data_IF_702903882924
#
_entry.id   IF_702903882924
#
_cell.length_a   1.000
_cell.length_b   1.000
_cell.length_c   1.000
_cell.angle_alpha   90.00
_cell.angle_beta   90.00
_cell.angle_gamma   90.00
#
_symmetry.space_group_name_H-M   'P 1'
#
loop_
_entity.id
_entity.type
_entity.pdbx_description
1 polymer ?
#
# COMPACT_ATOMS: atom_id res chain seq x y z
N UNK A 1 14.87 -1.92 -0.54
CA UNK A 1 13.21 -2.47 -0.93
C UNK A 1 12.19 -2.78 0.00
N UNK A 2 10.96 -1.88 -0.58
CA UNK A 2 9.81 -1.63 0.49
C UNK A 2 8.94 -3.07 0.50
N UNK A 3 8.58 -3.12 1.35
CA UNK A 3 7.74 -4.88 1.57
C UNK A 3 6.74 -4.22 2.06
N UNK A 4 5.45 -4.84 1.48
CA UNK A 4 4.10 -4.69 2.32
C UNK A 4 3.31 -6.16 2.17
N UNK A 5 2.97 -6.83 3.05
CA UNK A 5 2.20 -7.82 2.68
C UNK A 5 1.05 -7.83 3.24
N UNK A 6 -0.35 -8.56 2.32
CA UNK A 6 -1.43 -8.90 3.00
C UNK A 6 -1.55 -9.68 3.89
N UNK A 7 -1.95 -9.57 5.41
CA UNK A 7 -2.54 -10.35 5.86
C UNK A 7 -3.86 -10.82 6.55
N UNK A 8 -4.65 -9.83 5.43
CA UNK A 8 -6.20 -9.93 5.42
C UNK A 8 -6.72 -11.47 4.84
N UNK A 9 -7.92 -11.54 4.94
CA UNK A 9 -8.98 -12.52 4.04
C UNK A 9 -9.33 -12.04 2.76
N UNK A 10 -9.09 -11.28 2.10
CA UNK A 10 -9.11 -10.20 1.24
C UNK A 10 -8.23 -9.97 0.40
N UNK A 11 -8.16 -10.27 -1.13
CA UNK A 11 -7.48 -9.20 -2.03
C UNK A 11 -7.50 -7.67 -2.13
N UNK A 12 -6.65 -7.45 -1.98
CA UNK A 12 -6.80 -5.71 -1.71
C UNK A 12 -5.58 -5.43 -2.95
N UNK A 13 -5.82 -4.17 -3.43
CA UNK A 13 -5.46 -3.62 -4.39
C UNK A 13 -4.40 -1.92 -3.42
N UNK A 14 -3.25 -2.28 -3.75
CA UNK A 14 -2.22 -1.73 -3.30
C UNK A 14 -1.84 -0.85 -4.11
N UNK A 15 -2.16 0.98 -3.68
CA UNK A 15 -1.40 1.59 -4.79
C UNK A 15 0.08 2.67 -4.16
N UNK A 16 0.71 2.95 -4.98
CA UNK A 16 1.90 3.49 -4.31
C UNK A 16 1.74 5.46 -5.18
N UNK A 17 1.91 6.11 -4.26
CA UNK A 17 2.36 7.77 -4.89
C UNK A 17 3.04 7.78 -4.43
N UNK A 18 3.90 8.90 -5.27
CA UNK A 18 5.06 9.53 -4.56
C UNK A 18 4.76 10.88 -3.44
N UNK A 19 5.95 11.38 -2.76
CA UNK A 19 5.52 12.70 -2.39
C UNK A 19 5.60 13.63 -2.98
N UNK A 20 4.99 13.63 -4.19
CA UNK A 20 4.64 14.97 -4.98
C UNK A 20 2.84 14.56 -5.49
N UNK A 21 2.72 13.08 -5.14
CA UNK A 21 1.12 12.82 -5.40
C UNK A 21 0.62 12.26 -6.51
N UNK A 22 2.08 11.79 -7.25
CA UNK A 22 1.95 10.92 -8.38
C UNK A 22 2.02 9.68 -8.12
N UNK A 23 0.95 8.65 -8.73
CA UNK A 23 1.28 7.31 -9.35
C UNK A 23 2.54 6.71 -9.48
N UNK A 24 2.93 5.83 -8.34
CA UNK A 24 3.70 4.68 -9.07
C UNK A 24 3.63 3.45 -9.81
N UNK A 25 3.49 4.12 -11.12
CA UNK A 25 2.94 2.87 -12.29
C UNK A 25 3.48 1.71 -11.89
N UNK A 26 2.74 0.84 -11.57
CA UNK A 26 3.29 -0.59 -11.25
C UNK A 26 2.14 -1.73 -11.94
N UNK A 27 2.70 -2.82 -12.46
CA UNK A 27 2.24 -4.07 -12.97
C UNK A 27 1.18 -4.90 -12.15
N UNK A 28 1.47 -5.16 -10.67
CA UNK A 28 0.75 -5.82 -9.94
C UNK A 28 0.13 -5.01 -8.83
N UNK A 29 -0.66 -4.67 -8.37
CA UNK A 29 -1.55 -3.95 -7.74
C UNK A 29 -2.60 -4.56 -6.91
N UNK A 30 -3.41 -5.75 -7.50
CA UNK A 30 -3.78 -6.89 -6.80
C UNK A 30 -3.15 -7.68 -5.69
N UNK A 31 -3.27 -7.40 -4.42
CA UNK A 31 -2.32 -9.00 -3.55
C UNK A 31 -3.64 -9.77 -2.63
N UNK A 32 -3.35 -10.75 -2.98
CA UNK A 32 -4.04 -11.78 -2.71
C UNK A 32 -3.22 -12.02 -1.00
N UNK A 33 -4.87 -12.66 -0.27
CA UNK A 33 -4.06 -13.37 1.46
C UNK A 33 -2.39 -13.44 1.27
N UNK A 34 -2.10 -13.62 2.31
CA UNK A 34 -0.80 -13.76 2.70
C UNK A 34 0.37 -13.93 1.66
N UNK A 35 0.07 -12.80 0.54
CA UNK A 35 0.93 -12.65 0.20
C UNK A 35 1.38 -11.29 0.04
N UNK A 36 2.92 -10.93 -0.68
CA UNK A 36 3.66 -9.27 -0.61
C UNK A 36 4.02 -8.69 -1.62
N UNK A 37 3.83 -7.37 -1.57
CA UNK A 37 4.36 -6.30 -2.21
C UNK A 37 5.03 -5.99 -2.18
N UNK A 38 6.09 -5.97 -3.34
CA UNK A 38 7.45 -5.19 -3.28
C UNK A 38 7.10 -3.70 -4.08
N UNK A 39 8.05 -2.74 -3.62
CA UNK A 39 7.95 -1.69 -3.86
C UNK A 39 9.61 -1.14 -4.47
N UNK A 40 10.14 -2.03 -5.46
CA UNK A 40 11.60 -1.61 -5.97
C UNK A 40 11.75 -0.11 -5.89
N UNK A 41 13.42 0.28 -5.07
CA UNK A 41 14.09 1.30 -5.60
C UNK A 41 14.14 2.24 -6.86
N UNK A 42 13.94 1.38 -7.67
CA UNK A 42 14.36 1.32 -9.46
C UNK A 42 12.79 1.95 -9.77
N UNK A 43 11.85 1.97 -9.64
CA UNK A 43 10.30 2.78 -9.57
C UNK A 43 10.19 3.96 -8.81
N UNK A 44 11.07 3.77 -7.35
CA UNK A 44 10.79 5.52 -6.72
C UNK A 44 11.66 5.97 -6.81
N UNK A 45 12.27 6.19 -8.33
CA UNK A 45 12.68 7.42 -8.88
C UNK A 45 13.81 8.14 -7.80
N UNK A 46 14.44 7.73 -6.99
CA UNK A 46 15.59 8.05 -6.22
C UNK A 46 14.45 9.12 -5.01
N UNK A 47 13.83 8.87 -4.62
CA UNK A 47 12.91 9.09 -3.07
C UNK A 47 13.37 8.45 -2.24
N UNK A 48 13.28 8.79 -0.88
CA UNK A 48 13.55 8.16 -0.02
C UNK A 48 12.23 7.09 0.58
N UNK A 49 10.92 7.99 0.15
CA UNK A 49 9.84 6.91 0.79
C UNK A 49 8.72 7.77 -0.15
N UNK A 50 7.21 6.89 0.19
CA UNK A 50 6.28 7.06 -0.53
C UNK A 50 4.80 6.65 -0.18
N UNK A 51 4.22 7.12 -0.39
CA UNK A 51 2.70 6.85 0.72
C UNK A 51 2.26 5.22 -0.18
N UNK A 52 1.83 4.36 0.53
CA UNK A 52 0.95 3.40 0.15
C UNK A 52 -0.10 3.47 0.48
N UNK A 53 -1.33 3.06 -0.51
CA UNK A 53 -2.97 3.07 0.17
C UNK A 53 -3.09 1.83 -0.19
N UNK A 54 -4.09 1.44 0.46
CA UNK A 54 -5.01 -0.03 0.40
C UNK A 54 -6.43 0.56 -0.23
N UNK A 55 -6.65 -0.14 -1.14
CA UNK A 55 -8.40 -0.21 -1.70
C UNK A 55 -8.83 -1.27 -1.72
N UNK A 56 -10.12 -1.78 -1.86
CA UNK A 56 -10.78 -2.71 -2.23
C UNK A 56 -10.50 -2.85 -3.65
N UNK A 57 -10.36 -4.49 -4.21
CA UNK A 57 -9.99 -4.51 -5.75
C UNK A 57 -10.68 -4.20 -6.41
N UNK A 58 -12.14 -3.70 -6.55
CA UNK A 58 -13.07 -3.07 -7.32
C UNK A 58 -13.08 -1.45 -7.42
N UNK A 59 -12.32 -0.84 -6.47
CA UNK A 59 -12.40 0.10 -5.80
C UNK A 59 -11.56 1.31 -7.67
N UNK A 60 -12.45 2.47 -8.07
CA UNK A 60 -11.91 3.04 -8.87
C UNK A 60 -10.48 3.47 -8.25
N UNK A 61 -9.41 4.01 -8.83
CA UNK A 61 -7.94 4.37 -8.86
C UNK A 61 -7.84 6.32 -9.00
N UNK A 62 -7.59 7.00 -8.39
CA UNK A 62 -6.90 8.15 -8.98
C UNK A 62 -5.70 7.82 -9.44
N UNK A 63 -5.18 8.56 -10.60
CA UNK A 63 -3.75 8.81 -10.83
C UNK A 63 -2.89 9.35 -10.40
N UNK A 64 -3.66 10.29 -9.68
CA UNK A 64 -2.76 11.91 -8.77
C UNK A 64 -4.11 11.60 -7.52
N UNK A 65 -3.15 11.76 -6.36
CA UNK A 65 -3.34 12.06 -5.12
C UNK A 65 -2.92 13.28 -4.66
N UNK A 66 -3.58 14.45 -3.70
CA UNK A 66 -3.44 15.34 -3.16
C UNK A 66 -2.69 14.96 -1.62
N UNK A 67 -1.15 14.61 -1.54
CA UNK A 67 -0.72 13.94 -0.37
C UNK A 67 -0.74 15.02 1.18
N UNK A 68 -1.08 16.01 0.92
CA UNK A 68 -1.41 17.23 2.18
C UNK A 68 -2.42 17.10 2.53
N UNK A 69 -3.78 16.02 1.64
CA UNK A 69 -5.64 16.16 1.84
C UNK A 69 -5.52 14.85 2.21
N UNK A 70 -4.28 13.84 1.69
CA UNK A 70 -4.68 12.25 2.27
C UNK A 70 -5.85 11.84 3.58
N UNK A 71 -5.61 12.89 4.63
CA UNK A 71 -6.83 12.36 5.78
C UNK A 71 -7.83 12.84 5.07
N UNK A 72 -7.76 14.09 4.58
CA UNK A 72 -9.21 14.69 4.48
C UNK A 72 -10.08 13.92 3.10
N UNK A 73 -9.13 12.58 2.71
CA UNK A 73 -9.78 11.78 1.32
C UNK A 73 -10.62 11.03 1.87
N UNK A 74 -11.27 10.67 3.02
CA UNK A 74 -11.50 9.54 3.59
C UNK A 74 -13.25 10.03 3.11
N UNK A 75 -13.39 11.08 2.64
CA UNK A 75 -15.06 11.23 2.33
C UNK A 75 -15.03 11.37 0.59
N UNK A 76 -14.34 10.48 -0.11
CA UNK A 76 -14.51 10.49 -1.20
C UNK A 76 -14.16 9.28 -2.03
N UNK A 77 -12.99 8.86 -1.62
CA UNK A 77 -12.42 7.86 -2.16
C UNK A 77 -12.54 6.34 -1.70
N UNK A 78 -13.09 5.24 -1.85
CA UNK A 78 -12.62 3.64 -1.45
C UNK A 78 -11.55 3.61 -0.79
N UNK A 79 -10.83 4.04 -0.51
CA UNK A 79 -9.36 3.72 0.65
C UNK A 79 -9.79 3.78 1.86
N UNK A 80 -8.84 1.81 1.95
CA UNK A 80 -9.44 1.34 3.01
C UNK A 80 -8.79 2.19 4.64
N UNK A 81 -7.16 2.54 4.17
CA UNK A 81 -6.38 2.83 4.73
C UNK A 81 -5.12 3.49 3.89
N UNK A 82 -4.01 4.32 4.95
CA UNK A 82 -2.52 4.44 3.75
C UNK A 82 -1.40 5.02 4.95
N UNK A 83 -0.40 4.42 4.46
CA UNK A 83 0.53 4.80 5.61
C UNK A 83 1.86 5.03 4.50
N UNK A 84 2.48 5.97 4.90
CA UNK A 84 4.02 6.35 4.87
C UNK A 84 5.30 5.33 4.85
N UNK A 85 5.89 4.76 3.74
CA UNK A 85 6.50 3.57 3.79
C UNK A 85 8.19 4.47 3.30
N UNK A 86 9.21 4.07 3.72
CA UNK A 86 10.22 4.06 3.03
C UNK A 86 11.04 3.18 2.28
N UNK A 87 11.79 3.23 1.58
CA UNK A 87 12.34 2.26 0.50
C UNK A 87 12.96 0.97 1.05
N UNK A 88 12.95 0.55 2.20
CA UNK A 88 13.75 -0.72 2.90
C UNK A 88 12.85 -1.01 4.03
N UNK A 89 11.55 -0.80 4.56
CA UNK A 89 10.71 -0.79 5.28
C UNK A 89 10.00 -2.08 5.03
N UNK A 90 9.73 -3.40 6.20
CA UNK A 90 8.51 -4.44 6.16
C UNK A 90 6.95 -3.49 6.73
N UNK A 91 5.98 -4.23 6.28
CA UNK A 91 4.87 -3.44 6.64
C UNK A 91 4.01 -4.37 6.30
N UNK A 92 2.92 -4.37 7.52
CA UNK A 92 1.86 -5.53 7.43
C UNK A 92 0.49 -4.91 7.71
N UNK A 93 -0.36 -5.23 6.52
CA UNK A 93 -1.50 -5.17 6.27
C UNK A 93 -2.32 -5.61 6.86
N UNK A 94 -3.41 -5.41 7.94
CA UNK A 94 -4.10 -5.87 8.91
C UNK A 94 -5.65 -5.77 8.67
N UNK A 95 -6.75 -6.47 9.34
CA UNK A 95 -7.81 -6.21 9.58
C UNK A 95 -8.13 -6.44 10.75
N UNK A 96 -8.42 -5.32 11.60
CA UNK A 96 -9.10 -5.62 13.10
C UNK A 96 -10.61 -5.77 12.68
N UNK A 97 -11.09 -7.26 12.61
CA UNK A 97 -12.58 -8.19 12.58
C UNK A 97 -13.36 -7.66 13.46
N UNK A 98 -12.88 -7.35 14.56
CA UNK A 98 -14.30 -6.68 15.85
C UNK A 98 -14.04 -5.41 15.25
N UNK A 99 -13.19 -4.31 15.34
CA UNK A 99 -13.61 -3.04 14.71
C UNK A 99 -14.04 -2.46 13.25
N UNK A 100 -13.67 -3.61 12.43
CA UNK A 100 -13.73 -3.56 11.10
C UNK A 100 -13.03 -2.38 10.25
N UNK A 101 -11.44 -2.41 10.92
CA UNK A 101 -10.64 -0.95 10.81
C UNK A 101 -9.66 -1.67 10.44
N UNK A 102 -8.92 -1.14 9.02
CA UNK A 102 -7.68 -1.48 8.32
C UNK A 102 -6.57 -0.89 8.95
N UNK A 103 -5.43 -1.26 8.95
CA UNK A 103 -4.25 -0.50 9.54
C UNK A 103 -3.03 -1.14 8.87
N UNK A 104 -1.93 -0.27 8.98
CA UNK A 104 -0.32 -1.20 8.67
C UNK A 104 0.03 -0.90 9.95
N UNK A 105 1.15 -1.50 9.70
CA UNK A 105 2.04 -1.86 11.02
C UNK A 105 3.05 -2.07 10.14
N UNK A 106 4.34 -1.54 10.87
CA UNK A 106 5.78 -1.81 10.63
C UNK A 106 6.37 -3.40 11.17
N UNK A 107 6.70 -4.19 10.64
CA UNK A 107 6.80 -5.62 10.84
C UNK A 107 8.37 -6.00 9.96
N UNK A 108 9.46 -6.03 10.80
CA UNK A 108 11.06 -5.89 10.71
C UNK A 108 10.79 -7.82 10.62
N UNK A 109 10.05 -8.07 11.32
CA UNK A 109 10.78 -9.95 11.22
C UNK A 109 9.48 -10.85 10.85
N UNK A 110 8.49 -9.56 9.96
CA UNK A 110 7.91 -10.52 9.20
C UNK A 110 7.98 -11.33 8.03
N UNK A 111 8.11 -12.75 7.83
CA UNK A 111 8.99 -12.98 6.33
C UNK A 111 8.38 -12.91 5.06
N UNK A 112 8.78 -12.68 4.04
CA UNK A 112 8.68 -11.66 2.93
C UNK A 112 7.52 -12.93 1.72
N UNK A 113 7.20 -13.43 2.52
CA UNK A 113 5.98 -14.69 1.75
C UNK A 113 6.74 -14.71 0.43
N UNK A 114 5.14 -15.17 -0.94
CA UNK A 114 5.18 -15.27 -1.98
C UNK A 114 5.33 -13.62 -2.50
N UNK A 115 5.82 -13.42 -3.09
CA UNK A 115 6.07 -12.26 -3.83
C UNK A 115 5.26 -12.30 -5.14
N UNK A 116 4.62 -10.77 -5.52
CA UNK A 116 4.02 -9.98 -6.07
C UNK A 116 4.44 -9.16 -6.63
N UNK A 117 4.98 -8.44 -7.97
CA UNK A 117 5.61 -7.30 -8.33
C UNK A 117 6.37 -7.13 -9.25
N UNK A 118 6.02 -7.63 -10.09
CA UNK A 118 7.39 -7.69 -11.34
C UNK A 118 6.85 -6.97 -12.81
#
# INVERSE_FOLDING_TARGET
MAIIKNKTNHTIRFVAYRADGTEMHQKATKIPPNQSRYVSSNYTGGIDWFIITAFLPESSVQDHVDVDILPAVRDGDDALTFAKVGIEEKFVFVEDVEKKEFRFYRDEEEPEGEIHGW
#
